data_IF_691858416775
#
_entry.id   IF_691858416775
#
_cell.length_a   1.000
_cell.length_b   1.000
_cell.length_c   1.000
_cell.angle_alpha   90.00
_cell.angle_beta   90.00
_cell.angle_gamma   90.00
#
_symmetry.space_group_name_H-M   'P 1'
#
loop_
_entity.id
_entity.type
_entity.pdbx_description
1 polymer ?
#
# COMPACT_ATOMS: atom_id res chain seq x y z
N UNK A 1 -7.74 12.42 -15.16
CA UNK A 1 -7.39 11.24 -14.99
C UNK A 1 -6.36 10.75 -14.42
N UNK A 2 -6.36 9.69 -13.02
CA UNK A 2 -4.92 9.47 -12.38
C UNK A 2 -4.45 8.23 -12.84
N UNK A 3 -3.08 8.15 -12.92
CA UNK A 3 -2.11 7.15 -13.41
C UNK A 3 -1.43 6.52 -12.51
N UNK A 4 -0.38 5.86 -12.50
CA UNK A 4 0.26 5.09 -11.55
C UNK A 4 1.16 4.30 -12.27
N UNK A 5 2.67 4.24 -11.95
CA UNK A 5 4.01 3.46 -12.63
C UNK A 5 4.93 3.40 -11.47
N UNK A 6 5.11 1.93 -11.65
CA UNK A 6 6.27 1.55 -10.91
C UNK A 6 7.64 1.94 -10.72
N UNK A 7 8.04 2.62 -9.68
CA UNK A 7 9.70 3.00 -10.46
C UNK A 7 10.71 2.17 -9.73
N UNK A 8 9.90 1.54 -8.61
CA UNK A 8 11.20 0.75 -7.83
C UNK A 8 10.34 -0.19 -7.14
N UNK A 9 10.58 -1.47 -6.99
CA UNK A 9 10.67 -2.47 -6.04
C UNK A 9 12.03 -3.39 -5.62
N UNK A 10 12.11 -3.44 -4.28
CA UNK A 10 13.56 -3.62 -3.81
C UNK A 10 13.19 -4.25 -2.30
N UNK A 11 14.19 -4.56 -1.77
CA UNK A 11 14.35 -5.08 -0.68
C UNK A 11 13.85 -4.20 0.46
N UNK A 12 12.59 -4.44 1.15
CA UNK A 12 12.37 -3.85 2.34
C UNK A 12 11.79 -2.03 1.08
N UNK A 13 11.40 -1.69 -0.06
CA UNK A 13 11.21 -0.74 -0.39
C UNK A 13 10.42 -0.82 -1.96
N UNK A 14 9.54 0.28 -1.77
CA UNK A 14 8.27 0.17 -3.16
C UNK A 14 8.31 1.94 -3.52
N UNK A 15 8.78 2.34 -4.67
CA UNK A 15 8.41 3.76 -5.00
C UNK A 15 7.39 3.75 -6.29
N UNK A 16 6.26 4.41 -6.04
CA UNK A 16 5.51 4.44 -7.39
C UNK A 16 5.14 5.93 -7.65
N UNK A 17 5.46 6.18 -8.90
CA UNK A 17 4.84 7.75 -9.16
C UNK A 17 3.36 7.57 -9.69
N UNK A 18 2.85 8.22 -8.79
CA UNK A 18 1.18 8.71 -8.93
C UNK A 18 1.42 10.16 -9.55
N UNK A 19 0.35 9.59 -11.17
CA UNK A 19 -0.03 11.09 -11.32
C UNK A 19 -1.62 11.55 -11.28
N UNK A 20 -1.85 12.65 -10.71
CA UNK A 20 -3.15 12.98 -10.68
C UNK A 20 -3.21 14.41 -12.19
N UNK A 21 -4.36 15.11 -12.38
CA UNK A 21 -4.14 15.86 -13.59
C UNK A 21 -3.56 16.96 -13.69
N UNK A 22 -3.08 17.47 -12.20
CA UNK A 22 -2.02 18.84 -12.03
C UNK A 22 -0.36 18.52 -11.85
N UNK A 23 -0.69 17.53 -10.79
CA UNK A 23 0.82 17.50 -9.85
C UNK A 23 1.00 15.56 -10.05
N UNK A 24 2.42 15.70 -9.91
CA UNK A 24 2.91 14.06 -10.05
C UNK A 24 3.31 13.75 -8.30
N UNK A 25 3.17 12.43 -8.16
CA UNK A 25 3.49 12.32 -6.48
C UNK A 25 4.44 10.97 -6.56
N UNK A 26 5.02 10.86 -5.37
CA UNK A 26 5.65 9.60 -5.15
C UNK A 26 5.12 9.28 -4.02
N UNK A 27 4.56 8.07 -4.40
CA UNK A 27 4.30 7.07 -3.12
C UNK A 27 5.26 5.75 -3.13
N UNK A 28 5.23 6.26 -1.75
CA UNK A 28 6.42 4.95 -1.04
C UNK A 28 6.30 3.92 0.04
N UNK A 29 6.78 3.30 -0.26
CA UNK A 29 6.36 2.09 0.99
C UNK A 29 8.19 1.82 1.68
N UNK A 30 8.10 1.45 2.71
CA UNK A 30 9.17 1.50 3.61
C UNK A 30 8.58 0.64 4.78
N UNK A 31 9.89 -0.41 4.75
CA UNK A 31 9.55 -1.80 5.49
C UNK A 31 11.04 -1.39 6.65
N UNK A 32 10.55 -1.69 7.87
CA UNK A 32 12.13 -1.28 9.01
C UNK A 32 11.48 -2.58 9.59
N UNK A 33 12.22 -2.66 10.91
CA UNK A 33 12.47 -3.99 11.69
C UNK A 33 10.97 -4.52 12.62
N UNK A 34 10.43 -3.14 12.86
CA UNK A 34 8.81 -3.32 13.74
C UNK A 34 7.93 -2.60 12.87
N UNK A 35 7.82 -2.10 12.04
CA UNK A 35 7.08 -0.91 11.33
C UNK A 35 7.11 -1.03 10.18
N UNK A 36 5.96 -0.76 9.41
CA UNK A 36 5.89 -0.56 7.92
C UNK A 36 5.57 1.08 7.73
N UNK A 37 6.02 1.81 6.60
CA UNK A 37 5.51 2.98 6.78
C UNK A 37 5.08 3.11 5.30
N UNK A 38 3.97 3.85 5.11
CA UNK A 38 3.25 4.72 3.39
C UNK A 38 4.23 5.87 3.42
N UNK A 39 4.56 6.55 2.68
CA UNK A 39 4.92 8.25 2.49
C UNK A 39 4.50 8.68 0.74
N UNK A 40 4.01 9.77 1.23
CA UNK A 40 3.56 10.68 -0.04
C UNK A 40 4.75 11.66 -0.41
N UNK A 41 5.27 11.92 -1.08
CA UNK A 41 6.56 12.71 -1.48
C UNK A 41 7.52 13.14 0.05
N UNK A 42 7.32 12.08 0.46
CA UNK A 42 8.38 12.13 1.93
C UNK A 42 7.92 12.31 3.05
N UNK A 43 6.54 12.20 3.08
CA UNK A 43 5.25 12.80 4.12
C UNK A 43 4.91 11.84 4.26
N UNK A 44 4.67 11.17 5.53
CA UNK A 44 4.22 10.20 6.60
C UNK A 44 2.59 9.78 6.34
N UNK A 45 2.25 9.07 5.46
CA UNK A 45 0.67 8.98 5.70
C UNK A 45 0.37 8.05 6.38
N UNK A 46 0.74 6.80 6.53
CA UNK A 46 0.31 5.24 6.91
C UNK A 46 1.29 5.00 8.13
N UNK A 47 1.16 4.27 9.42
CA UNK A 47 2.40 3.40 9.71
C UNK A 47 1.07 2.24 10.01
N UNK A 48 2.13 1.15 9.27
CA UNK A 48 1.82 -0.36 10.16
C UNK A 48 3.02 -0.61 11.53
N UNK A 49 2.08 -0.75 12.14
CA UNK A 49 2.78 -1.67 13.75
C UNK A 49 2.93 -3.06 13.71
N UNK A 50 3.47 -3.84 14.14
CA UNK A 50 3.05 -5.29 14.26
C UNK A 50 4.69 -6.07 14.15
N UNK A 51 4.83 -7.23 15.22
CA UNK A 51 5.95 -8.27 15.50
C UNK A 51 5.42 -9.01 13.63
N UNK A 52 6.25 -9.38 12.96
CA UNK A 52 6.49 -10.30 11.67
C UNK A 52 5.07 -10.88 11.19
N UNK A 53 4.19 -11.30 11.89
CA UNK A 53 3.24 -11.97 11.35
C UNK A 53 1.85 -11.10 11.58
N UNK A 54 1.92 -9.94 11.79
CA UNK A 54 0.89 -8.88 12.28
C UNK A 54 0.79 -7.60 11.31
N UNK A 55 1.17 -7.41 10.33
CA UNK A 55 1.88 -6.05 10.26
C UNK A 55 0.66 -5.82 8.61
N UNK A 56 -0.11 -4.84 8.48
CA UNK A 56 -1.09 -4.49 7.87
C UNK A 56 -0.35 -4.48 5.99
N UNK A 57 -1.43 -5.36 5.41
CA UNK A 57 -0.54 -5.28 4.07
C UNK A 57 -1.47 -4.53 3.34
N UNK A 58 -2.46 -3.61 3.46
CA UNK A 58 -3.26 -2.82 3.18
C UNK A 58 -3.92 -1.29 3.22
N UNK A 59 -3.68 -0.74 2.96
CA UNK A 59 -3.74 1.05 2.79
C UNK A 59 -4.62 1.84 2.92
N UNK A 60 -5.27 2.36 3.01
CA UNK A 60 -6.26 3.79 2.59
C UNK A 60 -5.50 4.82 2.33
N UNK A 61 -5.97 5.57 0.86
CA UNK A 61 -4.93 6.40 0.83
C UNK A 61 -5.81 7.67 0.59
N UNK A 62 -5.60 9.13 0.18
CA UNK A 62 -6.58 10.38 0.08
C UNK A 62 -5.44 10.93 -1.06
N UNK A 63 -5.47 11.29 -2.26
CA UNK A 63 -4.71 12.29 -3.08
C UNK A 63 -5.40 13.42 -3.02
N UNK A 64 -5.23 14.70 -2.69
CA UNK A 64 -5.71 16.03 -3.51
C UNK A 64 -6.66 16.04 -2.90
N UNK A 65 -6.65 16.26 -1.64
CA UNK A 65 -7.72 16.33 -0.31
C UNK A 65 -6.97 18.07 -0.90
N UNK A 66 -8.32 18.95 -0.53
CA UNK A 66 -8.29 20.43 0.20
C UNK A 66 -7.91 20.71 1.33
N UNK A 67 -7.87 22.02 1.43
CA UNK A 67 -7.50 22.35 3.06
C UNK A 67 -8.36 22.16 3.69
N UNK A 68 -9.63 21.79 3.69
CA UNK A 68 -10.74 21.61 4.54
C UNK A 68 -11.07 20.15 5.10
N UNK A 69 -9.99 19.58 4.25
CA UNK A 69 -9.71 17.77 4.39
C UNK A 69 -11.37 16.91 3.42
N UNK A 70 -11.65 18.01 2.62
CA UNK A 70 -12.62 17.13 1.89
C UNK A 70 -12.46 17.39 0.25
N UNK A 71 -13.02 16.38 -0.46
CA UNK A 71 -12.87 15.70 -2.09
C UNK A 71 -11.35 14.98 -1.61
N UNK A 72 -10.98 14.35 -3.06
CA UNK A 72 -9.77 13.94 -2.98
C UNK A 72 -10.27 12.47 -4.06
N UNK A 73 -9.00 12.08 -4.55
CA UNK A 73 -9.53 10.63 -4.93
C UNK A 73 -9.10 9.60 -3.64
N UNK A 74 -9.46 8.57 -3.74
CA UNK A 74 -9.62 7.43 -2.63
C UNK A 74 -8.70 6.36 -3.21
N UNK A 75 -7.84 5.52 -2.67
CA UNK A 75 -6.88 4.88 -3.29
C UNK A 75 -6.87 3.93 -2.20
N UNK A 76 -6.79 2.28 -2.23
CA UNK A 76 -6.26 0.89 -1.97
C UNK A 76 -4.97 1.02 -2.28
N UNK A 77 -3.98 1.03 -1.68
CA UNK A 77 -2.72 0.62 -1.94
C UNK A 77 -2.54 -1.16 -0.92
N UNK A 78 -1.99 -2.06 -1.63
CA UNK A 78 -2.19 -3.38 -1.28
C UNK A 78 -0.85 -4.00 -1.50
N UNK A 79 0.29 -4.65 -0.57
CA UNK A 79 1.25 -5.23 -0.61
C UNK A 79 1.17 -6.65 -0.55
N UNK A 80 1.70 -7.52 -1.37
CA UNK A 80 2.33 -8.68 -1.05
C UNK A 80 3.82 -8.93 -0.26
N UNK A 81 3.68 -9.28 0.85
CA UNK A 81 4.87 -8.74 1.48
C UNK A 81 5.53 -10.00 2.31
N UNK A 82 5.00 -11.16 2.08
CA UNK A 82 5.08 -12.60 2.09
C UNK A 82 6.94 -12.90 2.23
N UNK A 83 7.17 -13.54 3.25
CA UNK A 83 8.52 -14.43 3.45
C UNK A 83 8.81 -15.01 2.69
N UNK A 84 9.78 -15.48 1.80
CA UNK A 84 9.69 -17.07 1.50
C UNK A 84 10.85 -17.35 2.37
N UNK A 85 10.15 -18.69 3.11
CA UNK A 85 11.25 -19.43 4.55
C UNK A 85 11.69 -20.23 3.94
N UNK A 86 11.29 -20.48 2.45
CA UNK A 86 12.23 -21.84 1.85
C UNK A 86 13.61 -21.14 0.78
N UNK A 87 13.24 -19.57 1.20
CA UNK A 87 14.59 -19.41 0.14
C UNK A 87 15.79 -19.48 1.30
N UNK A 88 16.96 -19.37 0.85
CA UNK A 88 18.65 -19.35 1.67
C UNK A 88 18.91 -17.94 1.21
N UNK A 89 18.19 -17.26 0.30
CA UNK A 89 18.88 -15.67 -0.51
C UNK A 89 18.07 -14.81 0.79
N UNK A 90 19.16 -14.58 1.65
CA UNK A 90 18.64 -13.45 2.64
C UNK A 90 18.43 -11.93 1.99
N UNK A 91 18.97 -11.66 0.69
CA UNK A 91 18.24 -10.70 -0.29
C UNK A 91 16.93 -10.96 -0.56
N UNK A 92 16.69 -11.80 -1.07
CA UNK A 92 14.98 -11.64 -1.35
C UNK A 92 13.93 -12.17 -0.51
N UNK A 93 14.67 -11.94 0.99
CA UNK A 93 13.63 -12.07 2.25
C UNK A 93 12.63 -11.78 2.78
N UNK A 94 13.22 -10.18 2.26
CA UNK A 94 11.79 -8.89 2.14
C UNK A 94 12.10 -7.69 1.44
N UNK A 95 12.05 -9.01 0.26
CA UNK A 95 11.28 -7.79 -1.25
C UNK A 95 9.99 -8.26 -1.64
N UNK A 96 9.00 -7.37 -1.60
CA UNK A 96 7.27 -7.83 -1.82
C UNK A 96 7.00 -8.52 -2.95
N UNK A 97 6.04 -9.57 -3.15
CA UNK A 97 6.36 -10.35 -4.21
C UNK A 97 4.97 -9.43 -4.81
N UNK A 98 4.40 -8.84 -4.58
CA UNK A 98 3.50 -8.28 -5.39
C UNK A 98 2.62 -7.20 -4.81
N UNK A 99 2.15 -6.32 -5.62
CA UNK A 99 2.02 -4.47 -5.45
C UNK A 99 0.21 -4.50 -6.27
N UNK A 100 -0.71 -3.99 -5.54
CA UNK A 100 -1.44 -3.29 -6.56
C UNK A 100 -1.87 -2.15 -5.65
N UNK A 101 -2.66 -0.90 -6.91
CA UNK A 101 -2.95 0.06 -6.36
C UNK A 101 -4.29 0.53 -6.71
N UNK A 102 -5.32 0.83 -6.53
CA UNK A 102 -6.66 0.97 -7.39
C UNK A 102 -7.31 1.98 -6.99
N UNK A 103 -8.19 2.49 -7.49
CA UNK A 103 -8.83 3.37 -7.26
C UNK A 103 -10.89 2.82 -7.16
N UNK A 104 -11.57 3.72 -7.16
CA UNK A 104 -13.10 3.36 -6.89
C UNK A 104 -13.65 2.34 -8.48
N UNK A 105 -12.88 2.85 -9.22
CA UNK A 105 -13.17 1.99 -10.62
C UNK A 105 -12.45 1.32 -11.47
N UNK A 106 -10.95 1.45 -11.05
CA UNK A 106 -9.64 0.47 -11.80
C UNK A 106 -8.84 0.73 -10.96
N UNK A 107 -7.99 -0.86 -11.42
CA UNK A 107 -6.53 -0.69 -10.95
C UNK A 107 -6.03 0.37 -11.54
N UNK A 108 -4.89 0.86 -11.13
CA UNK A 108 -3.94 2.18 -11.63
C UNK A 108 -3.06 1.23 -11.67
N UNK A 109 -2.25 0.36 -10.56
CA UNK A 109 -1.08 -0.78 -11.23
C UNK A 109 -1.39 -2.10 -10.70
N UNK A 110 -1.18 -2.84 -11.23
CA UNK A 110 -0.97 -4.29 -10.72
C UNK A 110 0.39 -4.67 -11.14
N UNK A 111 1.70 -5.09 -9.74
CA UNK A 111 2.57 -5.91 -10.59
C UNK A 111 2.86 -7.15 -9.52
N UNK A 112 3.44 -8.35 -10.21
CA UNK A 112 3.95 -9.73 -9.48
C UNK A 112 2.73 -10.01 -8.84
N UNK A 113 2.65 -11.11 -7.68
CA UNK A 113 1.16 -12.05 -7.53
C UNK A 113 1.10 -11.81 -6.19
N UNK A 114 -0.27 -11.13 -5.82
CA UNK A 114 -1.08 -10.96 -4.52
C UNK A 114 -1.77 -13.04 -4.43
N UNK A 115 -1.10 -13.35 -3.66
CA UNK A 115 -2.23 -14.46 -3.28
C UNK A 115 -3.22 -14.60 -3.09
N UNK A 116 -4.32 -15.31 -3.73
CA UNK A 116 -5.89 -15.04 -3.49
C UNK A 116 -5.98 -15.52 -1.54
N UNK A 117 -5.65 -16.26 -1.24
CA UNK A 117 -5.60 -17.15 0.49
C UNK A 117 -5.54 -16.13 1.38
N UNK A 118 -4.57 -15.08 1.58
CA UNK A 118 -4.23 -13.80 2.21
C UNK A 118 -5.07 -12.45 1.59
N UNK A 119 -6.01 -12.45 0.46
CA UNK A 119 -6.89 -11.78 -0.11
C UNK A 119 -8.32 -12.18 0.33
N UNK A 120 -8.61 -12.83 1.36
CA UNK A 120 -9.94 -13.18 2.10
C UNK A 120 -9.97 -11.66 2.90
N UNK A 121 -10.62 -11.12 1.59
CA UNK A 121 -11.39 -9.70 1.18
C UNK A 121 -12.30 -9.53 2.94
N UNK A 122 -11.57 -8.26 3.23
CA UNK A 122 -12.62 -6.96 4.24
C UNK A 122 -13.92 -7.26 2.61
N UNK A 123 -14.52 -7.85 2.96
CA UNK A 123 -15.88 -8.53 1.94
C UNK A 123 -16.23 -6.95 1.06
N UNK A 124 -16.31 -5.71 1.61
CA UNK A 124 -16.16 -4.21 1.36
C UNK A 124 -15.07 -3.39 1.35
N UNK A 125 -15.35 -2.09 0.43
CA UNK A 125 -14.24 -0.86 1.01
C UNK A 125 -14.53 -0.46 2.33
N UNK A 126 -15.66 -0.81 2.95
CA UNK A 126 -16.20 0.16 4.34
C UNK A 126 -15.37 -0.69 5.08
N UNK A 127 -15.33 -2.16 4.97
CA UNK A 127 -14.78 -3.11 6.09
C UNK A 127 -13.14 -3.07 6.23
N UNK A 128 -13.04 -2.26 4.99
CA UNK A 128 -11.15 -2.02 5.59
C UNK A 128 -11.24 -0.32 6.12
N UNK A 129 -12.16 0.53 5.80
CA UNK A 129 -12.02 1.95 6.59
C UNK A 129 -12.57 1.24 7.59
N UNK A 130 -13.30 0.46 8.07
CA UNK A 130 -14.11 0.45 9.66
C UNK A 130 -12.75 -0.03 10.64
N UNK A 131 -11.81 -1.16 9.70
CA UNK A 131 -10.98 -1.45 10.68
C UNK A 131 -9.77 -0.51 10.99
N UNK A 132 -9.78 0.73 9.94
CA UNK A 132 -8.40 1.17 10.27
C UNK A 132 -8.85 2.85 10.89
N UNK A 133 -10.40 2.82 11.07
CA UNK A 133 -10.91 3.95 11.88
C UNK A 133 -11.01 3.33 13.57
N UNK A 134 -11.17 2.14 13.92
CA UNK A 134 -10.77 1.56 14.71
C UNK A 134 -12.35 0.89 15.69
N UNK A 135 -13.50 1.45 14.54
CA UNK A 135 -14.64 1.36 15.04
C UNK A 135 -15.20 -0.19 15.54
N UNK A 136 -15.15 -0.80 16.34
CA UNK A 136 -15.58 -2.24 16.75
C UNK A 136 -17.30 -2.05 16.26
N UNK A 137 -17.43 -3.22 16.54
CA UNK A 137 -18.39 -3.69 16.09
C UNK A 137 -19.57 -3.49 16.61
#
# INVERSE_FOLDING_TARGET
MMKAELIRIANGAIDIKVVTDKTMHILQWRRHMFRDEVLLDGKRQQVSRGLMWGRETIYGLVFGRDEDGEGGSKLIFTIDSRHDWNSLDLDEYSRPRGVRLEDADNALLVFGTLDPKEMEKPSTFMEALKKNLGMQW
#
